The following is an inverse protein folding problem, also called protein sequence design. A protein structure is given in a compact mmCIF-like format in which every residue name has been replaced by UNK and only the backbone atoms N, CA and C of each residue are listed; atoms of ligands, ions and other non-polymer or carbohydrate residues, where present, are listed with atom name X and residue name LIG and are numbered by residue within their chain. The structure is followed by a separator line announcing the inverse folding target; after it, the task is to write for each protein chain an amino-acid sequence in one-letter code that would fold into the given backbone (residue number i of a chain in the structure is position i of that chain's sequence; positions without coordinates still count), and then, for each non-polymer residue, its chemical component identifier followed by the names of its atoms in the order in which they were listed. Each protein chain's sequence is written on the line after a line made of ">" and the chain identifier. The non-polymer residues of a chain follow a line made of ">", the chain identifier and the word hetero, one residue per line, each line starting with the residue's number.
data_IF_158761611496
#
_entry.id   IF_158761611496
#
_cell.length_a   1.000
_cell.length_b   1.000
_cell.length_c   1.000
_cell.angle_alpha   90.00
_cell.angle_beta   90.00
_cell.angle_gamma   90.00
#
_symmetry.space_group_name_H-M   'P 1'
#
loop_
_entity.id
_entity.type
_entity.pdbx_description
1 polymer ?
#
# COMPACT_ATOMS: atom_id res chain seq x y z
N UNK A 1 10.12 -34.29 109.51
CA UNK A 1 8.83 -33.51 109.03
C UNK A 1 9.08 -32.06 108.66
N UNK A 2 10.12 -32.45 107.71
CA UNK A 2 10.53 -30.44 107.55
C UNK A 2 11.32 -30.23 105.98
N UNK A 3 10.46 -31.43 104.88
CA UNK A 3 10.77 -31.71 103.69
C UNK A 3 9.57 -31.77 102.78
N UNK A 4 8.43 -31.88 103.49
CA UNK A 4 7.12 -32.17 102.58
C UNK A 4 6.74 -30.25 102.03
N UNK A 5 6.79 -29.71 102.83
CA UNK A 5 6.03 -28.36 102.75
C UNK A 5 7.05 -27.15 102.07
N UNK A 6 8.63 -27.91 102.06
CA UNK A 6 9.28 -27.20 101.01
C UNK A 6 9.24 -27.23 99.63
N UNK A 7 8.38 -29.02 99.07
CA UNK A 7 7.97 -29.19 97.98
C UNK A 7 6.85 -28.72 97.10
N UNK A 8 6.06 -28.64 98.27
CA UNK A 8 5.04 -28.03 98.09
C UNK A 8 4.60 -26.16 97.41
N UNK A 9 5.76 -25.72 98.40
CA UNK A 9 6.12 -24.23 97.73
C UNK A 9 6.34 -24.47 97.15
N UNK A 10 7.46 -24.92 96.75
CA UNK A 10 8.00 -24.89 95.23
C UNK A 10 6.98 -25.60 94.07
N UNK A 11 6.41 -26.59 94.33
CA UNK A 11 5.54 -26.75 92.99
C UNK A 11 4.52 -25.44 92.86
N UNK A 12 4.08 -24.82 93.85
CA UNK A 12 3.02 -23.79 94.05
C UNK A 12 3.55 -22.50 93.14
N UNK A 13 5.01 -22.24 93.42
CA UNK A 13 5.73 -21.24 93.02
C UNK A 13 6.28 -21.54 90.95
N UNK A 14 6.29 -22.61 90.89
CA UNK A 14 5.93 -22.91 89.88
C UNK A 14 5.00 -22.87 89.03
N UNK A 15 4.10 -23.67 89.46
CA UNK A 15 3.01 -23.41 88.96
C UNK A 15 2.09 -21.92 88.40
N UNK A 16 2.58 -21.05 89.54
CA UNK A 16 2.31 -19.28 89.27
C UNK A 16 3.11 -19.22 88.74
N UNK A 17 4.33 -19.38 88.51
CA UNK A 17 5.18 -19.17 87.25
C UNK A 17 4.91 -19.45 85.55
N UNK A 18 4.33 -20.45 85.44
CA UNK A 18 3.80 -21.41 84.17
C UNK A 18 2.83 -20.61 83.97
N UNK A 19 1.67 -20.19 84.87
CA UNK A 19 0.85 -19.41 84.37
C UNK A 19 0.95 -18.03 84.12
N UNK A 20 1.54 -17.58 84.70
CA UNK A 20 2.47 -16.05 84.20
C UNK A 20 3.04 -15.66 82.83
N UNK A 21 3.51 -17.16 82.80
CA UNK A 21 4.21 -17.50 81.93
C UNK A 21 3.26 -17.79 80.41
N UNK A 22 2.23 -18.43 80.36
CA UNK A 22 1.45 -18.95 79.34
C UNK A 22 -0.08 -17.55 79.29
N UNK A 23 0.23 -16.63 79.98
CA UNK A 23 -0.64 -15.80 79.56
C UNK A 23 -0.17 -14.62 79.34
N UNK A 24 1.00 -14.05 79.51
CA UNK A 24 2.57 -13.36 78.70
C UNK A 24 2.26 -13.64 77.36
N UNK A 25 2.95 -15.02 77.16
CA UNK A 25 2.41 -16.19 75.68
C UNK A 25 1.37 -15.68 75.00
N UNK A 26 -0.02 -15.91 75.76
CA UNK A 26 -1.93 -15.76 75.31
C UNK A 26 -1.52 -14.29 74.83
N UNK A 27 -0.69 -13.35 75.79
CA UNK A 27 -1.19 -11.70 75.41
C UNK A 27 -0.32 -11.47 74.34
N UNK A 28 0.88 -11.57 74.15
CA UNK A 28 2.02 -11.31 73.18
C UNK A 28 1.61 -12.23 71.67
N UNK A 29 0.80 -13.39 71.85
CA UNK A 29 0.26 -13.48 70.62
C UNK A 29 -0.96 -12.87 70.08
N UNK A 30 -1.79 -12.87 71.05
CA UNK A 30 -2.88 -11.45 70.25
C UNK A 30 -2.70 -10.11 69.84
N UNK A 31 -1.50 -9.93 70.64
CA UNK A 31 -0.65 -8.44 70.24
C UNK A 31 -0.02 -8.54 68.68
N UNK A 32 0.71 -10.52 68.25
CA UNK A 32 1.09 -10.54 67.04
C UNK A 32 0.09 -10.41 66.14
N UNK A 33 -1.15 -11.14 66.38
CA UNK A 33 -2.27 -11.52 65.46
C UNK A 33 -2.76 -10.08 64.80
N UNK A 34 -3.25 -9.09 65.49
CA UNK A 34 -3.63 -7.56 65.72
C UNK A 34 -2.68 -6.72 64.59
N UNK A 35 -1.32 -7.09 65.12
CA UNK A 35 -0.24 -6.58 64.25
C UNK A 35 -0.23 -7.19 62.68
N UNK A 36 -0.55 -8.23 62.65
CA UNK A 36 -0.67 -9.43 61.19
C UNK A 36 -1.67 -9.08 60.26
N UNK A 37 -2.87 -8.54 61.27
CA UNK A 37 -3.95 -8.21 60.18
C UNK A 37 -3.71 -6.59 59.90
N UNK A 38 -3.38 -6.17 60.64
CA UNK A 38 -2.73 -4.23 60.31
C UNK A 38 -2.15 -4.62 58.90
N UNK A 39 -1.08 -5.42 58.97
CA UNK A 39 -0.07 -5.46 57.93
C UNK A 39 -0.74 -5.74 56.20
N UNK A 40 -1.24 -6.99 56.43
CA UNK A 40 -2.96 -6.98 55.52
C UNK A 40 -3.18 -6.54 55.11
N UNK A 41 -3.97 -5.51 55.36
CA UNK A 41 -5.15 -4.51 55.19
C UNK A 41 -4.45 -3.33 54.62
N UNK A 42 -3.38 -2.77 55.10
CA UNK A 42 -2.43 -1.83 54.57
C UNK A 42 -1.67 -2.24 53.67
N UNK A 43 -1.31 -3.66 53.12
CA UNK A 43 -0.84 -4.33 51.59
C UNK A 43 -1.92 -4.01 50.60
N UNK A 44 -2.84 -4.46 51.08
CA UNK A 44 -4.39 -4.52 50.25
C UNK A 44 -4.58 -3.21 49.79
N UNK A 45 -4.87 -2.47 50.87
CA UNK A 45 -4.87 -0.55 50.25
C UNK A 45 -4.00 -0.28 49.88
N UNK A 46 -2.45 -0.41 50.28
CA UNK A 46 -1.41 -0.28 48.91
C UNK A 46 -1.42 -0.68 47.83
N UNK A 47 -1.51 -2.12 47.54
CA UNK A 47 -1.84 -2.66 45.97
C UNK A 47 -3.13 -1.72 45.14
N UNK A 48 -4.38 -1.48 45.92
CA UNK A 48 -5.33 -1.26 45.71
C UNK A 48 -5.27 0.70 44.85
N UNK A 49 -4.02 1.24 45.91
CA UNK A 49 -3.87 2.47 45.42
C UNK A 49 -2.68 2.50 44.38
N UNK A 50 -1.73 1.54 44.32
CA UNK A 50 -1.47 1.48 43.57
C UNK A 50 -1.85 1.33 42.24
N UNK A 51 -2.48 0.41 42.15
CA UNK A 51 -3.35 0.00 40.42
C UNK A 51 -3.92 1.11 40.03
N UNK A 52 -4.98 2.04 40.99
CA UNK A 52 -5.45 2.84 40.72
C UNK A 52 -4.28 4.11 40.43
N UNK A 53 -2.90 4.03 40.60
CA UNK A 53 -2.38 4.89 40.19
C UNK A 53 -1.48 4.71 38.94
N UNK A 54 -1.53 3.60 38.60
CA UNK A 54 -0.96 2.83 37.39
C UNK A 54 -2.05 3.12 36.47
N UNK A 55 -3.44 3.40 36.69
CA UNK A 55 -4.33 3.90 35.74
C UNK A 55 -4.34 4.88 35.38
N UNK A 56 -4.14 5.85 36.29
CA UNK A 56 -3.94 7.50 36.23
C UNK A 56 -2.64 7.94 35.02
N UNK A 57 -1.65 6.99 35.68
CA UNK A 57 -0.65 7.42 34.84
C UNK A 57 -0.71 7.10 33.22
N UNK A 58 -1.17 5.88 33.11
CA UNK A 58 -1.65 5.12 31.91
C UNK A 58 -2.80 5.89 30.91
N UNK A 59 -3.61 6.93 31.42
CA UNK A 59 -4.33 7.57 31.10
C UNK A 59 -3.58 9.22 30.92
N UNK A 60 -3.00 9.61 32.09
CA UNK A 60 -2.36 11.20 32.03
C UNK A 60 -0.92 10.67 30.90
N UNK A 61 -0.17 9.98 30.56
CA UNK A 61 0.33 9.01 29.21
C UNK A 61 -0.09 9.62 28.33
N UNK A 62 -1.54 8.55 28.23
CA UNK A 62 -2.19 8.98 26.98
C UNK A 62 -2.66 10.00 26.24
N UNK A 63 -2.60 10.92 27.49
CA UNK A 63 -3.35 12.33 27.14
C UNK A 63 -1.93 13.61 27.40
N UNK A 64 -1.05 13.30 27.45
CA UNK A 64 0.05 14.40 27.92
C UNK A 64 0.79 14.09 26.13
N UNK A 65 0.85 12.87 25.67
CA UNK A 65 1.73 12.71 24.40
C UNK A 65 0.57 12.66 23.58
N UNK A 66 -0.72 12.48 23.70
CA UNK A 66 -1.77 12.80 22.35
C UNK A 66 -2.10 11.57 21.71
N UNK A 67 -1.47 10.17 22.53
CA UNK A 67 -1.31 9.03 21.93
C UNK A 67 -2.66 8.62 21.30
N UNK A 68 -4.04 8.83 21.82
CA UNK A 68 -5.27 8.92 21.21
C UNK A 68 -5.66 9.78 19.98
N UNK A 69 -5.40 11.15 20.10
CA UNK A 69 -4.96 11.66 18.83
C UNK A 69 -3.95 11.41 17.83
N UNK A 70 -3.28 10.98 18.02
CA UNK A 70 -2.20 10.05 17.06
C UNK A 70 -2.94 9.28 16.31
N UNK A 71 -3.52 8.39 17.41
CA UNK A 71 -4.10 7.08 16.81
C UNK A 71 -5.32 7.59 15.49
N UNK A 72 -6.28 8.22 16.19
CA UNK A 72 -7.10 8.60 15.42
C UNK A 72 -6.73 9.52 14.38
N UNK A 73 -5.48 10.02 14.18
CA UNK A 73 -5.01 11.03 12.86
C UNK A 73 -4.49 9.74 11.71
N UNK A 74 -3.52 8.55 12.59
CA UNK A 74 -3.56 7.51 11.88
C UNK A 74 -4.24 6.82 11.18
N UNK A 75 -5.38 6.50 11.69
CA UNK A 75 -6.67 6.28 11.10
C UNK A 75 -7.30 7.08 10.68
N UNK A 76 -7.77 7.96 10.34
CA UNK A 76 -8.24 8.77 9.63
C UNK A 76 -6.90 9.40 8.03
N UNK A 77 -5.93 9.17 8.42
CA UNK A 77 -4.75 9.28 6.76
C UNK A 77 -4.80 7.75 6.04
N UNK A 78 -5.22 6.90 7.07
CA UNK A 78 -4.77 5.46 6.22
C UNK A 78 -6.50 5.45 5.43
N UNK A 79 -7.51 6.18 5.92
CA UNK A 79 -9.03 6.02 5.42
C UNK A 79 -8.77 7.10 4.00
N UNK A 80 -8.30 8.27 4.14
CA UNK A 80 -8.24 8.97 3.39
C UNK A 80 -7.05 8.62 2.04
N UNK A 81 -6.15 7.48 2.73
CA UNK A 81 -5.10 7.11 1.46
C UNK A 81 -5.93 6.14 0.72
N UNK A 82 -6.97 5.11 1.35
CA UNK A 82 -7.61 4.21 0.94
C UNK A 82 -8.67 4.56 -0.09
N UNK A 83 -8.91 6.16 0.72
CA UNK A 83 -10.18 6.82 -0.59
C UNK A 83 -9.64 7.36 -1.57
N UNK A 84 -8.43 7.95 -1.56
CA UNK A 84 -7.66 8.46 -2.76
C UNK A 84 -7.07 7.58 -3.72
N UNK A 85 -6.37 5.93 -3.17
CA UNK A 85 -6.13 5.06 -4.03
C UNK A 85 -7.17 4.78 -4.90
N UNK A 86 -8.65 4.59 -4.57
CA UNK A 86 -9.71 4.03 -5.07
C UNK A 86 -9.89 5.32 -6.30
N UNK A 87 -9.97 6.55 -5.84
CA UNK A 87 -10.66 7.64 -6.39
C UNK A 87 -9.38 7.66 -7.38
N UNK A 88 -7.96 7.95 -7.53
CA UNK A 88 -7.37 7.63 -8.48
C UNK A 88 -7.38 6.27 -9.53
N UNK A 89 -8.00 4.93 -9.04
CA UNK A 89 -7.88 3.90 -10.15
C UNK A 89 -9.40 3.96 -10.67
N UNK A 90 -10.17 4.94 -10.10
CA UNK A 90 -11.62 5.35 -10.85
C UNK A 90 -11.32 6.33 -12.14
N UNK A 91 -10.39 6.78 -12.14
CA UNK A 91 -10.28 8.28 -12.62
C UNK A 91 -9.34 7.61 -13.86
N UNK A 92 -8.17 6.59 -13.28
CA UNK A 92 -7.28 5.54 -14.65
C UNK A 92 -8.66 4.97 -15.32
N UNK A 93 -9.81 4.86 -14.87
CA UNK A 93 -10.31 3.66 -15.36
C UNK A 93 -11.26 4.65 -16.42
N UNK A 94 -11.89 5.81 -15.54
CA UNK A 94 -12.75 6.52 -16.52
C UNK A 94 -11.91 7.52 -17.86
N UNK A 95 -10.22 7.42 -17.73
CA UNK A 95 -9.47 8.04 -18.67
C UNK A 95 -10.03 7.09 -19.96
N UNK A 96 -9.29 5.56 -19.80
CA UNK A 96 -9.01 4.87 -20.73
C UNK A 96 -10.55 4.11 -21.07
N UNK A 97 -11.60 4.34 -20.34
CA UNK A 97 -12.81 3.63 -20.99
C UNK A 97 -13.38 4.90 -21.98
N UNK A 98 -13.08 6.26 -21.52
CA UNK A 98 -13.65 7.35 -22.52
C UNK A 98 -13.00 7.49 -23.53
N UNK A 99 -11.82 7.28 -23.57
CA UNK A 99 -10.58 7.53 -24.46
C UNK A 99 -10.49 6.58 -25.83
N UNK A 100 -11.15 4.84 -24.86
CA UNK A 100 -11.09 3.82 -25.54
C UNK A 100 -12.43 4.11 -26.25
N UNK A 101 -13.19 4.62 -25.61
CA UNK A 101 -14.88 4.34 -26.43
C UNK A 101 -14.47 5.22 -27.67
N UNK A 102 -13.82 6.14 -27.82
CA UNK A 102 -13.81 7.15 -29.11
C UNK A 102 -12.69 6.64 -30.11
N UNK A 103 -12.28 5.11 -30.01
CA UNK A 103 -11.46 5.07 -30.80
C UNK A 103 -12.37 4.47 -32.58
N UNK A 104 -13.40 3.94 -32.21
CA UNK A 104 -14.44 3.66 -33.50
C UNK A 104 -14.28 4.35 -33.81
N UNK A 105 -14.62 6.35 -33.34
CA UNK A 105 -15.09 7.10 -34.76
C UNK A 105 -13.65 7.61 -35.28
N UNK A 106 -12.66 6.73 -35.18
CA UNK A 106 -11.30 7.15 -36.07
C UNK A 106 -11.65 6.90 -37.76
N UNK A 107 -12.77 5.83 -37.65
CA UNK A 107 -13.19 5.02 -38.67
C UNK A 107 -14.15 6.22 -39.33
N UNK A 108 -14.86 7.44 -38.83
CA UNK A 108 -15.66 8.42 -40.00
C UNK A 108 -14.77 9.75 -39.93
N UNK A 109 -13.95 10.02 -38.97
CA UNK A 109 -13.45 11.22 -39.44
C UNK A 109 -12.29 11.01 -40.61
N UNK A 110 -12.11 12.33 -41.38
CA UNK A 110 -10.99 12.28 -42.35
C UNK A 110 -9.80 12.66 -42.31
N UNK A 111 -9.99 13.69 -41.42
CA UNK A 111 -8.88 14.43 -40.50
C UNK A 111 -8.12 13.53 -40.05
N UNK A 112 -6.80 13.07 -40.64
CA UNK A 112 -5.43 12.31 -39.75
C UNK A 112 -5.09 12.76 -38.64
N UNK A 113 -4.84 14.32 -38.67
CA UNK A 113 -4.25 14.45 -37.05
C UNK A 113 -4.89 14.08 -35.96
N UNK A 114 -6.60 14.53 -36.23
CA UNK A 114 -7.41 14.34 -35.33
C UNK A 114 -7.83 12.83 -34.88
N UNK A 115 -7.33 11.72 -35.90
CA UNK A 115 -7.47 10.42 -35.35
C UNK A 115 -5.85 10.09 -34.90
N UNK A 116 -4.98 10.46 -35.01
CA UNK A 116 -3.90 10.29 -34.36
C UNK A 116 -4.12 11.14 -33.15
N UNK A 117 -4.69 12.00 -32.78
CA UNK A 117 -4.99 12.33 -31.54
C UNK A 117 -6.08 11.55 -30.75
N UNK A 118 -6.78 10.98 -31.45
CA UNK A 118 -8.01 9.54 -30.67
C UNK A 118 -6.80 8.22 -30.10
N UNK A 119 -6.02 8.48 -30.96
CA UNK A 119 -5.67 6.94 -30.30
C UNK A 119 -4.33 7.04 -29.57
N UNK A 120 -3.65 8.68 -29.60
CA UNK A 120 -2.84 9.30 -28.58
C UNK A 120 -3.47 9.06 -27.39
N UNK A 121 -3.95 9.99 -27.57
CA UNK A 121 -4.83 9.90 -26.26
C UNK A 121 -5.23 8.72 -24.98
N UNK A 122 -5.78 7.63 -25.99
CA UNK A 122 -6.14 6.47 -25.58
C UNK A 122 -4.49 5.70 -24.95
N UNK A 123 -3.85 5.95 -25.72
CA UNK A 123 -2.46 5.60 -25.53
C UNK A 123 -1.64 6.11 -24.46
N UNK A 124 -1.79 7.24 -24.44
CA UNK A 124 -1.44 8.03 -23.31
C UNK A 124 -2.40 8.14 -21.87
N UNK A 125 -3.44 7.44 -21.94
CA UNK A 125 -4.38 7.00 -20.73
C UNK A 125 -3.72 5.60 -20.10
N UNK A 126 -3.57 5.12 -21.06
CA UNK A 126 -2.72 3.49 -20.48
C UNK A 126 -1.28 3.62 -20.03
N UNK A 127 -0.28 4.70 -20.74
CA UNK A 127 0.82 5.47 -20.24
C UNK A 127 1.07 5.49 -18.63
N UNK A 128 -0.15 6.57 -18.72
CA UNK A 128 -0.74 7.52 -17.21
C UNK A 128 -1.08 6.60 -16.11
N UNK A 129 -1.74 5.08 -16.62
CA UNK A 129 -1.96 3.59 -15.85
C UNK A 129 -0.65 3.64 -15.13
N UNK A 130 0.08 3.14 -16.35
CA UNK A 130 1.25 2.07 -15.97
C UNK A 130 2.13 2.97 -14.97
N UNK A 131 2.41 4.43 -15.01
CA UNK A 131 3.33 5.23 -13.97
C UNK A 131 2.62 5.32 -13.18
N UNK A 132 1.51 5.16 -12.41
CA UNK A 132 0.64 5.52 -11.37
C UNK A 132 0.69 3.33 -10.49
N UNK A 133 1.19 2.45 -11.84
CA UNK A 133 1.08 1.12 -11.23
C UNK A 133 -0.64 0.62 -11.54
N UNK A 134 -0.96 1.14 -12.01
CA UNK A 134 -2.79 0.57 -11.61
C UNK A 134 -2.80 -0.29 -13.03
N UNK A 135 -2.30 0.15 -13.90
CA UNK A 135 -2.48 -0.54 -15.85
C UNK A 135 -2.68 -2.57 -15.27
N UNK A 136 -3.86 -2.85 -14.32
CA UNK A 136 -3.21 -4.20 -14.26
C UNK A 136 -4.81 -5.00 -13.26
N UNK A 137 -5.17 -5.79 -13.78
CA UNK A 137 -6.47 -6.72 -13.38
C UNK A 137 -7.28 -6.10 -14.63
N UNK A 138 -8.55 -5.76 -13.89
CA UNK A 138 -9.41 -4.94 -14.59
C UNK A 138 -9.09 -3.95 -15.71
N UNK A 139 -8.28 -3.70 -15.42
CA UNK A 139 -7.95 -1.98 -15.94
C UNK A 139 -6.93 -2.34 -17.06
N UNK A 140 -6.31 -3.14 -16.99
CA UNK A 140 -5.38 -4.29 -18.13
C UNK A 140 -6.39 -4.72 -19.05
N UNK A 141 -7.31 -5.56 -18.31
CA UNK A 141 -8.53 -6.21 -19.33
C UNK A 141 -9.21 -5.24 -20.07
N UNK A 142 -9.26 -4.00 -19.99
CA UNK A 142 -10.44 -3.21 -20.47
C UNK A 142 -9.45 -2.49 -21.58
N UNK A 143 -8.39 -1.76 -21.02
CA UNK A 143 -7.35 -1.54 -21.98
C UNK A 143 -6.69 -2.35 -23.39
N UNK A 144 -6.66 -3.81 -22.84
CA UNK A 144 -6.17 -4.96 -24.19
C UNK A 144 -7.76 -5.28 -24.79
N UNK A 145 -9.14 -5.14 -24.52
CA UNK A 145 -10.55 -5.29 -25.29
C UNK A 145 -10.17 -4.19 -26.15
N UNK A 146 -9.98 -2.70 -25.62
CA UNK A 146 -10.10 -1.49 -26.92
C UNK A 146 -9.41 -2.00 -27.60
N UNK A 147 -7.92 -2.20 -27.35
CA UNK A 147 -7.22 -2.14 -28.51
C UNK A 147 -7.21 -2.98 -29.60
N UNK A 148 -7.93 -4.49 -28.86
CA UNK A 148 -7.88 -5.75 -29.55
C UNK A 148 -9.62 -5.19 -30.74
N UNK A 149 -10.60 -4.39 -29.92
CA UNK A 149 -11.57 -4.16 -30.59
C UNK A 149 -11.50 -3.02 -31.83
N UNK A 150 -10.36 -2.30 -31.77
CA UNK A 150 -9.73 -1.12 -32.41
C UNK A 150 -8.91 -1.82 -33.55
N UNK A 151 -8.05 -2.79 -33.34
CA UNK A 151 -7.17 -3.82 -34.28
C UNK A 151 -8.17 -4.27 -34.92
N UNK A 152 -9.66 -4.90 -34.53
CA UNK A 152 -10.51 -5.66 -35.28
C UNK A 152 -10.59 -4.82 -36.57
N UNK A 153 -10.98 -3.63 -36.78
CA UNK A 153 -11.43 -2.85 -37.99
C UNK A 153 -10.34 -2.90 -39.17
N UNK A 154 -9.12 -3.24 -38.53
CA UNK A 154 -8.09 -2.96 -39.74
C UNK A 154 -7.84 -4.68 -40.32
N UNK A 155 -8.23 -5.73 -39.39
CA UNK A 155 -8.00 -7.16 -40.12
C UNK A 155 -9.21 -7.25 -40.48
N UNK A 156 -10.17 -6.99 -40.58
CA UNK A 156 -11.21 -7.53 -41.44
C UNK A 156 -11.01 -7.45 -42.87
N UNK A 157 -10.78 -9.01 -43.32
CA UNK A 157 -10.56 -8.64 -44.59
C UNK A 157 -11.43 -7.82 -45.77
N UNK A 158 -11.12 -7.30 -47.11
CA UNK A 158 -11.42 -6.43 -48.18
C UNK A 158 -11.72 -5.15 -47.19
N UNK A 159 -10.84 -4.58 -46.03
CA UNK A 159 -10.79 -3.03 -45.83
C UNK A 159 -9.33 -3.02 -45.92
N UNK A 160 -9.09 -1.97 -46.85
CA UNK A 160 -8.57 -0.87 -47.15
C UNK A 160 -7.85 0.30 -46.37
N UNK A 161 -8.67 0.71 -45.04
CA UNK A 161 -8.73 1.34 -44.40
C UNK A 161 -6.83 1.17 -43.92
N UNK A 162 -6.18 2.58 -44.16
CA UNK A 162 -4.24 2.50 -43.83
C UNK A 162 -4.89 3.33 -42.57
N UNK A 163 -3.82 2.91 -41.60
CA UNK A 163 -3.31 3.71 -40.55
C UNK A 163 -3.12 5.03 -40.97
N UNK A 164 -3.02 6.10 -40.57
CA UNK A 164 -1.82 6.95 -40.91
C UNK A 164 -0.73 6.94 -40.35
N UNK A 165 0.54 7.12 -40.27
CA UNK A 165 1.58 7.44 -39.10
C UNK A 165 1.29 7.73 -37.82
N UNK A 166 0.84 8.77 -37.60
CA UNK A 166 0.45 9.24 -36.26
C UNK A 166 -0.38 8.07 -35.57
N UNK A 167 -1.43 7.10 -36.01
CA UNK A 167 -2.42 6.49 -35.70
C UNK A 167 -1.32 5.52 -35.74
N UNK A 168 -0.49 5.06 -36.29
CA UNK A 168 -0.06 3.36 -35.94
C UNK A 168 1.31 3.81 -35.19
N UNK A 169 1.66 4.30 -35.03
CA UNK A 169 2.66 4.95 -34.06
C UNK A 169 2.06 4.96 -32.53
N UNK A 170 1.04 5.52 -32.42
CA UNK A 170 0.89 5.63 -30.93
C UNK A 170 -0.16 4.82 -30.68
N UNK A 171 -0.81 3.80 -31.80
CA UNK A 171 -0.89 1.95 -31.82
C UNK A 171 -0.21 1.09 -31.49
N UNK A 172 1.27 1.15 -31.76
CA UNK A 172 2.11 0.38 -31.73
C UNK A 172 2.72 0.88 -30.38
N UNK A 173 3.08 1.86 -29.93
CA UNK A 173 3.08 2.04 -28.44
C UNK A 173 1.97 1.36 -27.48
N UNK A 174 0.93 1.61 -27.63
CA UNK A 174 -0.16 1.44 -26.56
C UNK A 174 -0.02 -0.30 -26.57
N UNK A 175 0.45 -0.99 -27.93
CA UNK A 175 0.86 -2.25 -27.65
C UNK A 175 1.96 -2.67 -27.19
N UNK A 176 2.91 -2.65 -27.28
CA UNK A 176 4.32 -2.61 -27.01
C UNK A 176 4.22 -2.65 -25.46
N UNK A 177 3.29 -1.11 -24.97
CA UNK A 177 3.03 -1.77 -23.26
C UNK A 177 1.93 -2.28 -22.41
N UNK A 178 0.77 -3.25 -23.88
CA UNK A 178 -0.13 -3.86 -22.88
C UNK A 178 0.67 -4.99 -22.99
N UNK A 179 1.53 -5.73 -23.81
CA UNK A 179 2.39 -6.80 -24.36
C UNK A 179 3.13 -6.69 -22.55
N UNK A 180 4.12 -5.58 -22.78
CA UNK A 180 4.63 -5.88 -20.92
C UNK A 180 3.65 -6.13 -20.17
N UNK A 181 2.60 -5.90 -19.79
CA UNK A 181 1.91 -5.70 -18.57
C UNK A 181 1.62 -7.10 -18.88
N UNK A 182 1.28 -7.65 -19.79
CA UNK A 182 0.83 -8.79 -19.93
C UNK A 182 1.58 -10.28 -19.45
N UNK A 183 2.83 -9.74 -19.97
CA UNK A 183 3.84 -10.68 -19.15
C UNK A 183 4.03 -10.72 -18.12
N UNK A 184 3.66 -9.47 -16.80
CA UNK A 184 3.86 -9.47 -15.64
C UNK A 184 2.72 -9.57 -15.10
N UNK A 185 1.68 -9.73 -15.84
CA UNK A 185 0.30 -9.55 -15.11
C UNK A 185 -0.62 -10.58 -15.85
N UNK A 186 -0.61 -11.93 -15.92
CA UNK A 186 -1.05 -12.61 -16.64
C UNK A 186 -2.65 -12.47 -16.79
N UNK A 187 -3.67 -12.15 -18.13
CA UNK A 187 -4.91 -12.12 -18.10
C UNK A 187 -5.06 -13.24 -18.65
N UNK A 188 -6.98 -13.40 -19.19
CA UNK A 188 -7.54 -14.68 -19.44
C UNK A 188 -7.04 -14.48 -21.07
N UNK A 189 -6.60 -16.37 -20.77
CA UNK A 189 -5.60 -16.97 -22.05
C UNK A 189 -6.50 -16.76 -23.50
N UNK A 190 -7.60 -16.61 -23.62
CA UNK A 190 -8.00 -16.76 -24.71
C UNK A 190 -7.85 -15.27 -25.68
N UNK A 191 -7.82 -14.27 -24.46
CA UNK A 191 -7.62 -12.55 -24.41
C UNK A 191 -6.75 -12.40 -25.15
N UNK A 192 -5.49 -12.93 -24.56
CA UNK A 192 -4.03 -12.84 -24.49
C UNK A 192 -3.78 -13.53 -26.08
N UNK A 193 -3.90 -14.20 -26.60
CA UNK A 193 -4.27 -15.09 -27.75
C UNK A 193 -4.94 -14.15 -29.00
N UNK A 194 -5.97 -13.44 -28.23
CA UNK A 194 -6.51 -13.01 -29.51
C UNK A 194 -5.61 -11.35 -29.73
N UNK A 195 -5.01 -11.30 -29.02
CA UNK A 195 -4.27 -9.96 -29.04
C UNK A 195 -3.27 -10.43 -29.30
N UNK A 196 -2.37 -11.16 -29.48
CA UNK A 196 -1.07 -11.38 -30.14
C UNK A 196 -1.84 -11.64 -31.77
N UNK A 197 -2.64 -12.54 -31.72
CA UNK A 197 -3.13 -12.59 -33.00
C UNK A 197 -2.87 -11.50 -34.04
N UNK A 198 -3.79 -10.62 -33.60
CA UNK A 198 -4.54 -9.25 -33.89
C UNK A 198 -2.84 -8.22 -33.88
N UNK A 199 -1.97 -8.10 -32.84
CA UNK A 199 -0.51 -7.50 -33.28
C UNK A 199 0.43 -8.53 -33.99
N UNK A 200 -0.30 -9.55 -34.51
CA UNK A 200 0.82 -10.09 -35.86
C UNK A 200 0.66 -9.59 -37.22
N UNK A 201 -0.88 -9.62 -37.21
CA UNK A 201 -1.33 -9.68 -38.21
C UNK A 201 -1.12 -7.72 -38.96
N UNK A 202 -1.67 -7.00 -37.42
CA UNK A 202 -1.17 -5.58 -37.66
C UNK A 202 0.46 -5.43 -38.39
N UNK A 203 1.27 -5.98 -37.76
CA UNK A 203 3.14 -5.68 -37.61
C UNK A 203 3.14 -6.31 -38.78
N UNK A 204 2.49 -7.29 -39.37
CA UNK A 204 3.00 -7.88 -40.82
C UNK A 204 2.45 -7.17 -41.85
N UNK A 205 1.10 -6.07 -41.67
CA UNK A 205 0.06 -5.43 -43.17
C UNK A 205 0.74 -4.42 -42.98
N UNK A 206 1.17 -3.63 -41.83
CA UNK A 206 1.89 -2.41 -42.01
C UNK A 206 3.56 -2.54 -42.12
N UNK A 207 4.17 -3.35 -41.84
CA UNK A 207 5.78 -3.15 -42.01
C UNK A 207 6.52 -2.89 -40.56
N UNK A 208 5.86 -3.13 -39.68
CA UNK A 208 6.22 -2.67 -38.08
C UNK A 208 7.61 -2.23 -37.83
N UNK A 209 7.83 -3.33 -38.31
CA UNK A 209 9.26 -3.34 -38.09
C UNK A 209 10.68 -2.55 -38.73
N UNK A 210 10.25 -2.64 -40.04
CA UNK A 210 10.51 -1.71 -40.91
C UNK A 210 10.35 -0.02 -40.48
N UNK A 211 9.20 0.15 -40.09
CA UNK A 211 9.32 1.70 -39.52
C UNK A 211 10.03 1.95 -38.09
N UNK A 212 10.10 0.87 -37.31
CA UNK A 212 10.54 0.98 -36.00
C UNK A 212 12.29 1.33 -36.50
N UNK A 213 13.18 0.76 -37.89
CA UNK A 213 14.19 0.87 -37.89
C UNK A 213 14.42 2.02 -38.71
N UNK A 214 13.68 2.47 -39.29
CA UNK A 214 13.51 4.29 -39.84
C UNK A 214 13.86 5.16 -38.87
N UNK A 215 12.71 5.06 -37.86
CA UNK A 215 12.49 6.17 -36.93
C UNK A 215 13.58 6.18 -35.99
N UNK A 216 14.07 4.88 -35.62
CA UNK A 216 15.87 4.78 -35.10
C UNK A 216 16.86 4.98 -35.96
N UNK A 217 16.89 4.91 -37.28
CA UNK A 217 17.73 5.73 -38.09
C UNK A 217 17.41 7.24 -37.92
N UNK A 218 16.39 7.74 -37.63
CA UNK A 218 15.95 9.22 -37.83
C UNK A 218 16.79 9.76 -36.55
N UNK A 219 16.29 9.50 -35.66
CA UNK A 219 16.80 9.84 -33.97
C UNK A 219 18.15 10.05 -34.01
N UNK A 220 18.66 9.05 -34.16
CA UNK A 220 19.88 9.40 -34.92
C UNK A 220 20.89 9.91 -34.99
N UNK A 221 20.28 10.28 -36.48
CA UNK A 221 21.08 11.40 -37.18
C UNK A 221 20.47 12.99 -36.82
N UNK A 222 18.89 12.95 -36.21
CA UNK A 222 18.49 14.29 -35.27
C UNK A 222 19.89 14.55 -33.99
N UNK A 223 20.08 13.01 -32.96
CA UNK A 223 20.91 13.04 -32.00
C UNK A 223 22.55 13.88 -32.70
N UNK A 224 23.13 13.42 -33.94
CA UNK A 224 24.24 13.91 -34.32
C UNK A 224 24.20 15.16 -34.46
N UNK A 225 22.96 15.61 -35.43
CA UNK A 225 22.82 17.03 -36.14
C UNK A 225 23.06 17.69 -34.54
N UNK A 226 21.64 17.22 -33.27
CA UNK A 226 22.09 18.34 -32.28
C UNK A 226 23.43 18.55 -31.68
N UNK A 227 23.98 17.30 -31.88
CA UNK A 227 25.66 17.17 -30.97
C UNK A 227 26.27 18.12 -32.33
N UNK A 228 26.31 18.34 -33.61
CA UNK A 228 27.14 19.10 -34.34
C UNK A 228 26.90 20.62 -34.22
N UNK A 229 25.27 20.70 -34.18
CA UNK A 229 25.52 22.25 -33.76
C UNK A 229 25.43 22.46 -32.64
N UNK A 230 25.61 21.57 -31.25
CA UNK A 230 26.13 22.35 -29.90
C UNK A 230 27.55 22.75 -30.48
N UNK A 231 27.85 21.75 -30.94
CA UNK A 231 29.92 21.79 -30.86
C UNK A 231 30.09 23.31 -31.74
N UNK A 232 29.58 23.48 -33.19
CA UNK A 232 29.73 24.88 -33.93
C UNK A 232 29.55 25.93 -32.73
N UNK A 233 28.36 26.04 -31.87
CA UNK A 233 27.89 27.14 -31.25
C UNK A 233 29.04 27.23 -29.90
N UNK A 234 29.63 26.29 -29.96
CA UNK A 234 30.70 26.22 -28.69
C UNK A 234 31.92 27.10 -29.50
N UNK A 235 32.66 26.53 -30.87
CA UNK A 235 33.77 26.92 -31.17
C UNK A 235 33.19 28.56 -31.78
N UNK A 236 32.06 29.27 -32.30
CA UNK A 236 31.82 30.54 -32.33
C UNK A 236 31.97 31.52 -31.20
N UNK A 237 31.98 31.03 -29.36
CA UNK A 237 31.95 32.03 -28.65
C UNK A 237 33.55 31.69 -27.94
N UNK A 238 34.48 31.17 -28.51
CA UNK A 238 35.78 31.00 -28.09
C UNK A 238 36.69 31.61 -29.22
N UNK A 239 36.42 32.30 -30.27
CA UNK A 239 36.60 33.50 -31.43
C UNK A 239 35.86 34.63 -30.60
#
# INVERSE_FOLDING_TARGET
>A
MKRLKDVDVIQYLTQITDQQHNDLITVLTIFIAIISLGAIFTGVLQWRFSDKQIEKMKIQFKKDYGIDDLKNKVKEANELNEKLKLTITSNARMQIDSTGSLLPLTQTIEDQSAKGNIVGNFTGALISAQQLGLLEGPLLREGVVYVCNFMRIFTKRGTDKKLSKPELGNLVTALDLLERQMADKPILPKLAQTFEARKAYLYKKYDVDKLKREDKERQTKEAKEKILKKQLQNVEKDN
#
